data_IF_382462974756
#
_entry.id   IF_382462974756
#
_cell.length_a   1.000
_cell.length_b   1.000
_cell.length_c   1.000
_cell.angle_alpha   90.00
_cell.angle_beta   90.00
_cell.angle_gamma   90.00
#
_symmetry.space_group_name_H-M   'P 1'
#
loop_
_entity.id
_entity.type
_entity.pdbx_description
1 polymer ?
#
# COMPACT_ATOMS: atom_id res chain seq x y z
N UNK A 1 3.59 0.26 6.36
CA UNK A 1 4.31 1.41 6.58
C UNK A 1 4.72 2.60 7.60
N UNK A 2 3.81 2.72 7.96
CA UNK A 2 3.87 3.96 9.07
C UNK A 2 4.26 3.79 10.13
N UNK A 3 3.98 3.05 11.04
CA UNK A 3 5.03 2.34 12.01
C UNK A 3 5.87 2.51 12.25
N UNK A 4 6.10 1.58 11.01
CA UNK A 4 7.92 0.98 10.58
C UNK A 4 8.35 1.87 10.34
N UNK A 5 8.08 2.98 9.18
CA UNK A 5 8.86 3.96 8.78
C UNK A 5 9.04 5.27 10.39
N UNK A 6 8.45 5.42 11.62
CA UNK A 6 8.52 5.81 12.35
C UNK A 6 9.96 5.28 13.47
N UNK A 7 9.68 3.91 13.16
CA UNK A 7 10.74 2.83 14.23
C UNK A 7 12.16 2.96 13.34
N UNK A 8 12.25 3.28 12.16
CA UNK A 8 13.47 2.76 11.40
C UNK A 8 14.16 4.72 11.33
N UNK A 9 13.40 5.80 11.51
CA UNK A 9 13.99 7.22 11.46
C UNK A 9 15.24 7.60 11.83
N UNK A 10 16.07 7.70 11.54
CA UNK A 10 17.63 8.04 11.31
C UNK A 10 18.49 6.75 10.87
N UNK A 11 17.96 5.46 10.45
CA UNK A 11 18.42 4.78 9.68
C UNK A 11 18.61 4.78 8.12
N UNK A 12 18.44 5.70 7.67
CA UNK A 12 18.18 5.63 6.04
C UNK A 12 17.57 4.80 5.56
N UNK A 13 16.35 4.11 5.97
CA UNK A 13 15.69 2.73 5.70
C UNK A 13 14.64 4.05 5.67
N UNK A 14 13.98 3.95 4.20
CA UNK A 14 12.65 4.44 4.11
C UNK A 14 11.44 3.41 3.82
N UNK A 15 10.25 3.25 4.16
CA UNK A 15 9.27 2.85 3.78
C UNK A 15 7.87 3.19 3.45
N UNK A 16 6.84 2.67 2.32
CA UNK A 16 6.22 3.36 1.60
C UNK A 16 5.25 2.26 1.72
N UNK A 17 4.00 2.46 1.64
CA UNK A 17 2.38 1.60 1.02
C UNK A 17 2.05 2.24 -0.21
N UNK A 18 1.37 1.38 -1.23
CA UNK A 18 1.38 1.72 -2.54
C UNK A 18 -0.49 1.16 -2.81
N UNK A 19 -1.38 2.00 -3.19
CA UNK A 19 -2.62 1.30 -3.76
C UNK A 19 -2.15 1.34 -5.30
N UNK A 20 -2.08 0.75 -6.02
CA UNK A 20 -1.91 0.67 -7.62
C UNK A 20 -3.20 0.79 -8.16
N UNK A 21 -4.52 1.04 -7.59
CA UNK A 21 -5.64 1.08 -7.98
C UNK A 21 -6.22 -0.55 -8.97
N UNK A 22 -6.95 -0.39 -9.48
CA UNK A 22 -7.59 -1.37 -10.33
C UNK A 22 -6.84 -2.02 -10.61
N UNK A 23 -6.13 -2.79 -10.75
CA UNK A 23 -4.98 -3.87 -11.90
C UNK A 23 -5.89 -5.04 -12.61
N UNK A 24 -5.72 -5.05 -13.94
CA UNK A 24 -6.14 -6.44 -14.70
C UNK A 24 -4.74 -7.23 -14.16
N UNK A 25 -5.10 -7.83 -13.07
CA UNK A 25 -4.48 -9.03 -12.78
C UNK A 25 -5.62 -10.29 -12.13
N UNK A 26 -4.69 -11.72 -12.22
CA UNK A 26 -5.38 -12.94 -11.62
C UNK A 26 -5.90 -12.98 -10.27
N UNK A 27 -5.56 -11.52 -9.67
CA UNK A 27 -6.35 -11.45 -8.29
C UNK A 27 -7.56 -12.35 -8.20
N UNK A 28 -8.59 -12.54 -8.69
CA UNK A 28 -9.95 -12.95 -8.26
C UNK A 28 -10.22 -14.29 -9.40
N UNK A 29 -9.16 -14.93 -9.86
CA UNK A 29 -8.74 -15.55 -10.48
C UNK A 29 -10.10 -17.30 -9.84
N UNK A 30 -9.80 -17.24 -8.68
CA UNK A 30 -10.25 -18.12 -7.85
C UNK A 30 -12.17 -17.49 -6.79
N UNK A 31 -12.48 -16.70 -7.17
CA UNK A 31 -13.62 -16.30 -7.12
C UNK A 31 -14.91 -16.84 -6.99
N UNK A 32 -15.81 -16.77 -7.04
CA UNK A 32 -17.53 -17.01 -7.30
C UNK A 32 -17.49 -16.37 -8.43
N UNK A 33 -18.33 -16.94 -9.19
CA UNK A 33 -18.54 -16.39 -10.88
C UNK A 33 -19.07 -15.32 -10.89
N UNK A 34 -20.20 -14.75 -9.82
CA UNK A 34 -20.74 -13.86 -10.03
C UNK A 34 -19.94 -12.41 -9.36
N UNK A 35 -18.72 -12.73 -8.41
CA UNK A 35 -18.00 -11.48 -8.13
C UNK A 35 -17.44 -11.74 -9.44
N UNK A 36 -16.39 -12.31 -10.10
CA UNK A 36 -15.67 -13.10 -11.29
C UNK A 36 -16.20 -11.37 -12.35
N UNK A 37 -18.06 -11.68 -12.52
CA UNK A 37 -18.45 -11.03 -13.40
C UNK A 37 -18.55 -9.19 -12.82
N UNK A 38 -18.96 -9.20 -11.50
CA UNK A 38 -18.33 -8.02 -11.18
C UNK A 38 -17.12 -6.95 -11.20
N UNK A 39 -16.22 -8.00 -10.88
CA UNK A 39 -14.80 -7.54 -11.01
C UNK A 39 -14.28 -7.69 -12.85
N UNK A 40 -14.66 -8.75 -13.48
CA UNK A 40 -14.07 -7.66 -14.79
C UNK A 40 -15.32 -6.64 -15.62
N UNK A 41 -16.41 -6.19 -14.89
CA UNK A 41 -16.85 -5.06 -15.75
C UNK A 41 -16.44 -4.17 -14.76
N UNK A 42 -15.99 -4.11 -13.55
CA UNK A 42 -15.02 -2.69 -13.04
C UNK A 42 -13.89 -2.42 -13.39
N UNK A 43 -13.15 -3.70 -14.23
CA UNK A 43 -12.05 -3.70 -14.85
C UNK A 43 -12.03 -3.42 -16.79
N UNK A 44 -13.38 -3.52 -16.89
CA UNK A 44 -13.57 -2.74 -18.11
C UNK A 44 -13.86 -1.44 -17.97
N UNK A 45 -14.17 -0.63 -17.21
CA UNK A 45 -13.96 0.47 -16.88
C UNK A 45 -13.01 1.10 -16.19
N UNK A 46 -12.59 0.83 -15.32
CA UNK A 46 -11.22 1.06 -14.76
C UNK A 46 -10.33 0.43 -14.47
N UNK A 47 -9.96 -0.59 -15.18
CA UNK A 47 -9.04 -1.18 -15.11
C UNK A 47 -7.75 -0.47 -15.78
N UNK A 48 -6.77 -0.90 -15.08
CA UNK A 48 -4.92 -0.82 -15.36
C UNK A 48 -4.46 -1.63 -15.77
N UNK A 49 -3.67 -1.44 -16.73
CA UNK A 49 -2.66 -2.45 -16.91
C UNK A 49 -1.50 -3.18 -15.81
N UNK A 50 -1.08 -4.50 -16.07
CA UNK A 50 0.10 -4.52 -15.01
C UNK A 50 0.99 -3.25 -14.56
N UNK A 51 1.54 -2.94 -16.32
CA UNK A 51 2.92 -2.42 -16.27
C UNK A 51 2.64 -0.97 -15.62
N UNK A 52 0.96 0.16 -15.92
CA UNK A 52 0.50 1.03 -15.04
C UNK A 52 0.57 1.23 -13.74
N UNK A 53 0.30 -0.42 -13.58
CA UNK A 53 -0.11 -0.77 -11.81
C UNK A 53 1.70 -0.88 -11.45
N UNK A 54 2.59 -1.14 -11.84
CA UNK A 54 4.22 -1.55 -11.34
C UNK A 54 4.72 -0.33 -11.21
N UNK A 55 4.19 0.97 -12.18
CA UNK A 55 4.71 2.31 -11.79
C UNK A 55 4.76 2.69 -10.82
N UNK A 56 3.96 2.85 -9.52
CA UNK A 56 3.85 3.43 -8.51
C UNK A 56 4.70 2.67 -7.79
N UNK A 57 5.04 1.18 -7.83
CA UNK A 57 5.70 0.08 -7.16
C UNK A 57 7.54 1.13 -7.49
N UNK A 58 7.82 1.28 -8.62
CA UNK A 58 9.06 1.58 -9.48
C UNK A 58 9.24 3.34 -9.03
N UNK A 59 8.06 4.16 -8.69
CA UNK A 59 7.98 5.50 -8.72
C UNK A 59 8.44 4.91 -6.70
N UNK A 60 7.69 4.61 -5.90
CA UNK A 60 8.09 4.39 -4.26
C UNK A 60 9.90 3.95 -4.15
N UNK A 61 10.17 2.97 -5.12
CA UNK A 61 11.58 2.36 -4.88
C UNK A 61 12.71 3.53 -5.61
N UNK A 62 12.59 4.17 -6.59
CA UNK A 62 13.66 4.73 -7.26
C UNK A 62 13.70 6.45 -7.05
N UNK A 63 12.38 6.86 -6.86
CA UNK A 63 11.96 8.30 -6.82
C UNK A 63 13.11 8.64 -6.03
N UNK A 64 13.79 9.58 -6.09
CA UNK A 64 14.13 11.14 -5.09
C UNK A 64 13.36 11.62 -4.85
N UNK A 65 12.09 11.64 -4.60
CA UNK A 65 11.05 12.80 -4.49
C UNK A 65 10.50 11.56 -3.30
N UNK A 66 10.77 10.25 -3.63
CA UNK A 66 9.99 9.56 -2.24
C UNK A 66 10.66 9.78 -1.10
N UNK A 67 11.73 9.65 -1.10
CA UNK A 67 13.13 9.68 -0.20
C UNK A 67 12.57 10.57 0.92
N UNK A 68 11.64 11.70 1.18
CA UNK A 68 11.66 12.77 2.19
C UNK A 68 10.38 12.31 2.60
N UNK A 69 9.63 11.34 2.68
CA UNK A 69 8.22 11.22 2.82
C UNK A 69 8.17 9.80 3.57
N UNK A 70 8.67 9.19 4.24
CA UNK A 70 8.68 7.74 5.15
C UNK A 70 6.98 7.48 5.35
N UNK A 71 6.85 6.57 5.43
CA UNK A 71 5.60 6.41 6.25
C UNK A 71 4.52 5.94 5.85
N UNK A 72 4.45 6.77 4.58
CA UNK A 72 2.96 7.67 4.04
C UNK A 72 2.42 6.63 2.38
N UNK A 73 0.88 6.37 2.59
CA UNK A 73 0.64 6.09 1.38
C UNK A 73 0.60 6.62 -0.22
N UNK A 74 0.74 5.48 -0.70
CA UNK A 74 0.86 6.30 -2.32
C UNK A 74 -0.33 5.63 -3.32
N UNK A 75 -0.44 6.62 -4.54
CA UNK A 75 -1.62 6.21 -5.22
C UNK A 75 -1.43 6.47 -6.69
N UNK A 76 -0.89 6.27 -8.03
CA UNK A 76 -0.73 6.96 -8.70
C UNK A 76 0.49 7.49 -8.81
N UNK A 77 1.37 7.04 -8.66
CA UNK A 77 2.85 7.79 -8.07
C UNK A 77 2.69 9.23 -7.45
N UNK A 78 1.75 9.54 -6.48
CA UNK A 78 1.40 10.72 -5.68
C UNK A 78 1.17 10.02 -4.48
N UNK A 79 1.51 11.31 -3.10
CA UNK A 79 1.20 10.73 -1.73
C UNK A 79 -0.70 10.57 -1.82
N UNK A 80 -1.03 9.37 -1.66
CA UNK A 80 -2.73 9.79 -1.31
C UNK A 80 -3.06 10.48 0.24
N UNK A 81 -3.32 12.30 0.07
CA UNK A 81 -3.57 13.14 0.82
C UNK A 81 -4.92 12.38 2.11
N UNK A 82 -6.12 12.27 1.25
CA UNK A 82 -6.89 11.87 1.94
C UNK A 82 -7.07 10.20 2.68
N UNK A 83 -5.88 9.66 2.25
CA UNK A 83 -6.16 8.12 3.28
C UNK A 83 -5.36 8.66 4.16
N UNK A 84 -4.33 8.91 4.03
CA UNK A 84 -3.14 9.38 4.97
C UNK A 84 -3.16 10.56 6.09
N UNK A 85 -3.87 11.24 5.96
CA UNK A 85 -5.25 11.82 6.74
C UNK A 85 -5.72 11.48 7.69
N UNK A 86 -6.59 10.18 7.12
CA UNK A 86 -7.44 9.36 8.00
C UNK A 86 -6.58 8.35 8.72
N UNK A 87 -5.56 8.08 8.25
CA UNK A 87 -4.64 6.93 9.38
C UNK A 87 -4.13 7.64 10.53
N UNK A 88 -4.20 6.97 11.70
CA UNK A 88 -4.12 7.59 13.06
C UNK A 88 -2.84 7.39 13.59
N UNK A 89 -1.96 7.65 14.27
CA UNK A 89 -0.44 7.17 14.56
C UNK A 89 -0.99 6.26 15.74
N UNK A 90 -1.74 6.58 16.81
CA UNK A 90 -1.94 5.87 17.84
C UNK A 90 -2.75 4.46 17.22
N UNK A 91 -3.30 3.93 16.30
CA UNK A 91 -3.74 3.20 15.48
C UNK A 91 -3.14 2.17 15.43
N UNK A 92 -1.64 2.95 14.42
CA UNK A 92 -0.44 2.50 14.29
C UNK A 92 0.35 1.53 15.14
N UNK A 93 0.65 2.26 16.43
CA UNK A 93 1.11 2.05 17.53
C UNK A 93 0.52 0.66 18.22
N UNK A 94 -0.73 0.77 18.21
CA UNK A 94 -1.36 -0.56 18.54
C UNK A 94 -1.75 -1.40 17.90
N UNK A 95 -1.51 -1.52 16.71
CA UNK A 95 -1.69 -2.68 15.13
C UNK A 95 -0.27 -3.31 15.56
N UNK A 96 0.78 -2.41 15.38
CA UNK A 96 1.80 -3.10 15.53
C UNK A 96 2.35 -3.98 16.91
N UNK A 97 2.06 -3.62 17.81
CA UNK A 97 1.85 -3.97 19.81
C UNK A 97 1.09 -5.36 19.50
N UNK A 98 0.35 -5.41 19.22
CA UNK A 98 -0.81 -6.72 18.75
C UNK A 98 -0.05 -7.53 17.89
N UNK A 99 0.43 -7.06 16.76
CA UNK A 99 0.92 -7.97 15.36
C UNK A 99 2.20 -8.88 15.97
N UNK A 100 3.06 -8.12 16.53
CA UNK A 100 4.12 -8.48 17.40
C UNK A 100 4.13 -9.37 18.69
N UNK A 101 2.75 -9.31 18.85
CA UNK A 101 2.37 -10.59 20.74
C UNK A 101 1.97 -11.92 19.52
N UNK A 102 0.93 -11.20 18.52
CA UNK A 102 0.47 -12.75 17.61
C UNK A 102 1.80 -13.54 16.59
N UNK A 103 2.19 -12.66 16.31
CA UNK A 103 4.04 -13.44 15.60
C UNK A 103 4.73 -13.67 16.87
N UNK A 104 4.75 -13.86 17.79
CA UNK A 104 5.95 -14.54 18.90
C UNK A 104 7.17 -13.27 19.29
N UNK A 105 6.70 -12.24 18.81
CA UNK A 105 8.40 -11.25 18.91
C UNK A 105 8.12 -10.38 19.92
N UNK A 106 7.19 -10.26 20.94
CA UNK A 106 7.19 -9.77 22.07
C UNK A 106 7.25 -10.58 23.45
N UNK A 107 8.15 -10.65 23.47
CA UNK A 107 9.30 -10.94 25.35
C UNK A 107 8.35 -10.33 26.30
#
# INVERSE_FOLDING_TARGET
>A
ARELGRRLEGTGVHTYSLCPGMIRTELFRNETWYKQTIYSFNLLFAGLTVNEGAEGILYCALSKKCGADSGKLYRFCKIWETANKNLKDELAIKLWSASEEAVGLRN
#
